data_IF_968232778879
#
_entry.id   IF_968232778879
#
_cell.length_a   1.000
_cell.length_b   1.000
_cell.length_c   1.000
_cell.angle_alpha   90.00
_cell.angle_beta   90.00
_cell.angle_gamma   90.00
#
_symmetry.space_group_name_H-M   'P 1'
#
loop_
_entity.id
_entity.type
_entity.pdbx_description
1 polymer ?
#
# COMPACT_ATOMS: atom_id res chain seq x y z
N UNK A 1 -43.51 5.34 -46.52
CA UNK A 1 -42.75 4.42 -45.51
C UNK A 1 -41.67 4.95 -44.43
N UNK A 2 -41.91 5.54 -43.39
CA UNK A 2 -41.45 5.90 -42.30
C UNK A 2 -40.57 4.78 -41.23
N UNK A 3 -39.84 4.75 -40.82
CA UNK A 3 -38.62 3.40 -39.93
C UNK A 3 -38.95 4.25 -39.18
N UNK A 4 -39.57 3.85 -38.00
CA UNK A 4 -39.32 4.35 -36.33
C UNK A 4 -37.78 3.82 -36.11
N UNK A 5 -37.12 4.96 -35.87
CA UNK A 5 -35.51 4.56 -35.17
C UNK A 5 -36.09 4.53 -33.34
N UNK A 6 -36.17 3.19 -32.90
CA UNK A 6 -35.99 3.06 -31.29
C UNK A 6 -35.03 3.74 -30.63
N UNK A 7 -35.23 4.77 -30.06
CA UNK A 7 -34.26 5.58 -29.17
C UNK A 7 -34.05 4.26 -28.44
N UNK A 8 -32.75 3.61 -28.08
CA UNK A 8 -32.20 2.57 -27.05
C UNK A 8 -32.01 3.65 -25.91
N UNK A 9 -32.17 3.86 -24.89
CA UNK A 9 -31.95 4.45 -23.75
C UNK A 9 -30.89 3.29 -23.03
N UNK A 10 -29.91 4.03 -22.91
CA UNK A 10 -28.52 3.27 -22.20
C UNK A 10 -29.28 3.70 -20.79
N UNK A 11 -29.41 2.98 -19.76
CA UNK A 11 -29.42 2.62 -18.27
C UNK A 11 -28.50 3.69 -17.72
N UNK A 12 -28.47 4.65 -17.21
CA UNK A 12 -27.62 4.96 -15.63
C UNK A 12 -26.40 5.52 -15.86
N UNK A 13 -25.74 6.91 -16.70
CA UNK A 13 -24.59 7.76 -16.12
C UNK A 13 -25.07 7.91 -14.51
N UNK A 14 -24.44 7.02 -13.98
CA UNK A 14 -23.82 7.08 -12.62
C UNK A 14 -22.67 8.05 -13.01
N UNK A 15 -23.40 9.35 -12.08
CA UNK A 15 -21.91 10.21 -12.19
C UNK A 15 -20.81 9.66 -11.07
N UNK A 16 -20.11 10.02 -11.76
CA UNK A 16 -18.94 9.44 -11.46
C UNK A 16 -18.21 10.85 -10.30
N UNK A 17 -18.79 10.73 -8.82
CA UNK A 17 -18.84 11.42 -8.11
C UNK A 17 -17.62 11.74 -8.13
N UNK A 18 -17.39 13.25 -8.04
CA UNK A 18 -15.62 13.60 -7.69
C UNK A 18 -15.13 13.80 -6.33
N UNK A 19 -14.21 13.07 -5.98
CA UNK A 19 -13.85 13.44 -4.44
C UNK A 19 -13.89 14.91 -4.19
N UNK A 20 -14.63 15.55 -2.81
CA UNK A 20 -14.92 16.32 -2.56
C UNK A 20 -13.26 17.13 -2.01
N UNK A 21 -12.60 18.45 -2.84
CA UNK A 21 -10.93 18.43 -2.39
C UNK A 21 -10.96 19.30 -1.09
N UNK A 22 -12.45 19.34 -0.36
CA UNK A 22 -12.54 19.90 1.14
C UNK A 22 -12.85 19.24 1.99
N UNK A 23 -12.84 17.81 1.85
CA UNK A 23 -13.39 16.67 2.73
C UNK A 23 -12.20 15.97 3.54
N UNK A 24 -10.69 16.60 2.99
CA UNK A 24 -9.75 16.30 4.05
C UNK A 24 -9.56 16.30 5.36
N UNK A 25 -10.71 15.94 6.21
CA UNK A 25 -10.26 15.94 7.61
C UNK A 25 -9.27 15.04 7.85
N UNK A 26 -7.90 15.17 8.38
CA UNK A 26 -7.08 14.13 8.70
C UNK A 26 -7.68 13.55 10.24
N UNK A 27 -8.44 14.21 10.68
CA UNK A 27 -9.16 14.07 12.54
C UNK A 27 -9.18 12.81 12.97
N UNK A 28 -9.41 11.68 12.11
CA UNK A 28 -9.00 10.46 12.72
C UNK A 28 -7.14 9.80 12.22
N UNK A 29 -6.48 10.83 12.48
CA UNK A 29 -4.88 10.51 12.15
C UNK A 29 -3.98 11.06 12.33
N UNK A 30 -2.65 10.44 13.22
CA UNK A 30 -1.84 11.27 13.40
C UNK A 30 -0.85 11.56 12.55
N UNK A 31 -1.23 13.35 12.15
CA UNK A 31 -0.15 13.96 11.31
C UNK A 31 0.67 14.12 12.06
N UNK A 32 2.01 13.26 10.99
CA UNK A 32 3.74 13.80 10.97
C UNK A 32 4.35 14.54 10.01
N UNK A 33 3.62 14.82 8.85
CA UNK A 33 4.16 15.94 8.27
C UNK A 33 3.11 16.68 7.61
N UNK A 34 3.03 17.77 7.10
CA UNK A 34 1.65 18.30 6.49
C UNK A 34 1.61 18.60 5.11
N UNK A 35 2.79 18.99 5.01
CA UNK A 35 3.40 18.97 3.39
C UNK A 35 4.75 18.31 2.82
N UNK A 36 4.82 17.65 2.46
CA UNK A 36 3.82 16.78 1.94
C UNK A 36 3.53 16.15 2.84
N UNK A 37 1.88 15.26 2.70
CA UNK A 37 1.22 15.22 3.94
C UNK A 37 1.47 13.56 4.29
N UNK A 38 2.11 13.41 5.63
CA UNK A 38 2.31 11.91 6.11
C UNK A 38 1.31 11.88 7.52
N UNK A 39 0.85 11.07 7.50
CA UNK A 39 -0.09 10.64 8.65
C UNK A 39 -0.41 9.41 8.65
N UNK A 40 -0.25 8.99 9.88
CA UNK A 40 -0.56 7.45 10.81
C UNK A 40 -1.73 7.25 11.47
N UNK A 41 -1.91 5.92 11.60
CA UNK A 41 -3.31 5.66 12.49
C UNK A 41 -2.87 5.38 13.77
N UNK A 42 -3.99 5.39 14.83
CA UNK A 42 -3.83 5.16 16.02
C UNK A 42 -3.91 4.21 16.69
N UNK A 43 -3.00 3.37 17.59
CA UNK A 43 -2.60 2.20 17.50
C UNK A 43 -4.10 1.05 18.02
N UNK A 44 -5.04 1.71 18.84
CA UNK A 44 -6.30 1.34 19.44
C UNK A 44 -7.01 1.31 18.37
N UNK A 45 -6.93 1.75 17.03
CA UNK A 45 -7.59 1.64 15.32
C UNK A 45 -7.54 0.48 14.79
N UNK A 46 -6.63 -0.44 15.22
CA UNK A 46 -5.95 -1.70 14.52
C UNK A 46 -6.57 -3.00 14.89
N UNK A 47 -7.73 -2.82 16.00
CA UNK A 47 -8.71 -4.03 15.80
C UNK A 47 -9.40 -3.85 14.99
N UNK A 48 -9.62 -3.36 14.00
CA UNK A 48 -10.78 -3.56 12.81
C UNK A 48 -10.04 -4.33 11.76
N UNK A 49 -10.95 -5.32 11.32
CA UNK A 49 -10.32 -5.90 10.19
C UNK A 49 -10.20 -5.29 9.17
N UNK A 50 -10.95 -4.18 8.59
CA UNK A 50 -10.38 -3.18 7.07
C UNK A 50 -10.31 -1.73 7.83
N UNK A 51 -9.62 -1.13 7.69
CA UNK A 51 -9.53 0.11 8.45
C UNK A 51 -10.85 1.60 7.52
N UNK A 52 -11.11 1.49 8.13
CA UNK A 52 -12.00 2.89 7.51
C UNK A 52 -11.47 3.74 6.39
N UNK A 53 -11.76 4.62 5.60
CA UNK A 53 -11.08 5.21 4.15
C UNK A 53 -10.23 6.29 4.96
N UNK A 54 -11.07 6.78 5.78
CA UNK A 54 -10.55 8.35 6.71
C UNK A 54 -9.56 8.28 7.75
N UNK A 55 -9.55 6.94 7.96
CA UNK A 55 -8.45 6.47 8.92
C UNK A 55 -7.54 5.47 8.78
N UNK A 56 -7.37 5.50 7.03
CA UNK A 56 -6.28 4.88 6.19
C UNK A 56 -5.27 5.60 6.48
N UNK A 57 -3.79 4.97 6.61
CA UNK A 57 -2.48 5.99 7.14
C UNK A 57 -2.11 6.91 5.38
N UNK A 58 -1.74 8.24 5.36
CA UNK A 58 -0.99 8.32 4.39
C UNK A 58 0.12 8.60 4.37
N UNK A 59 0.88 8.44 2.85
CA UNK A 59 2.05 8.75 2.87
C UNK A 59 2.47 9.38 1.36
N UNK A 60 2.61 10.42 1.04
CA UNK A 60 3.19 11.17 0.19
C UNK A 60 4.50 11.17 0.03
N UNK A 61 5.53 10.94 -1.44
CA UNK A 61 6.41 11.57 -0.98
C UNK A 61 6.82 13.10 -1.43
N UNK A 62 6.30 13.68 -2.81
CA UNK A 62 6.04 14.94 -2.99
C UNK A 62 4.24 14.98 -2.71
N UNK A 63 4.05 16.52 -2.82
CA UNK A 63 2.63 17.01 -2.99
C UNK A 63 1.64 16.21 -3.68
N UNK A 64 0.77 16.10 -3.31
CA UNK A 64 -0.54 15.39 -3.77
C UNK A 64 -0.77 16.00 -5.40
N UNK A 65 -0.72 15.57 -6.23
CA UNK A 65 -1.45 16.51 -7.40
C UNK A 65 -2.84 16.57 -7.68
N UNK A 66 -3.09 17.19 -8.42
CA UNK A 66 -4.49 17.33 -9.51
C UNK A 66 -5.02 16.91 -10.15
N UNK A 67 -5.17 15.32 -10.58
CA UNK A 67 -5.30 14.86 -11.99
C UNK A 67 -6.92 15.13 -12.49
N UNK A 68 -7.33 15.85 -13.54
CA UNK A 68 -8.58 15.70 -14.04
C UNK A 68 -8.61 14.52 -14.89
N UNK A 69 -9.59 13.88 -14.78
CA UNK A 69 -10.38 12.95 -15.37
C UNK A 69 -10.63 13.20 -17.30
N UNK A 70 -10.85 14.60 -17.21
CA UNK A 70 -11.25 15.08 -18.76
C UNK A 70 -9.81 15.06 -19.39
N UNK A 71 -9.97 14.37 -20.23
CA UNK A 71 -8.91 14.33 -21.61
C UNK A 71 -7.48 13.06 -20.26
N UNK A 72 -7.59 12.59 -19.22
CA UNK A 72 -7.02 11.40 -18.73
C UNK A 72 -7.42 10.22 -19.57
N UNK A 73 -5.80 9.40 -19.92
CA UNK A 73 -5.66 8.02 -20.08
C UNK A 73 -4.48 7.22 -19.16
N UNK A 74 -4.64 6.20 -19.14
CA UNK A 74 -3.20 5.45 -19.11
C UNK A 74 -2.36 4.54 -20.00
N UNK A 75 -1.73 5.66 -21.17
CA UNK A 75 -0.91 4.70 -21.62
C UNK A 75 -0.08 3.76 -21.06
N UNK A 76 -0.11 2.36 -21.78
CA UNK A 76 0.60 0.91 -21.78
C UNK A 76 1.76 0.87 -22.85
N UNK A 77 2.69 1.16 -22.82
CA UNK A 77 4.41 1.23 -23.77
C UNK A 77 4.82 0.33 -23.55
N UNK A 78 6.12 0.54 -24.57
CA UNK A 78 7.22 -0.25 -24.17
C UNK A 78 7.56 -1.99 -25.13
N UNK A 79 8.04 -2.81 -24.23
CA UNK A 79 7.98 -4.23 -24.29
C UNK A 79 6.73 -5.22 -24.32
N UNK A 80 5.54 -4.52 -25.45
CA UNK A 80 4.64 -4.72 -26.02
C UNK A 80 3.76 -5.36 -27.24
N UNK A 81 3.33 -5.98 -27.82
CA UNK A 81 3.15 -5.98 -29.41
C UNK A 81 1.53 -5.09 -29.70
N UNK A 82 1.21 -4.06 -28.98
CA UNK A 82 0.19 -3.24 -29.08
C UNK A 82 0.48 -2.36 -27.89
N UNK A 83 0.93 -1.19 -27.96
CA UNK A 83 0.42 0.00 -27.20
C UNK A 83 -1.06 0.29 -26.78
N UNK A 84 -1.35 0.19 -25.61
CA UNK A 84 -2.48 0.73 -25.32
C UNK A 84 -2.96 2.17 -24.74
N UNK A 85 -3.78 3.03 -24.80
CA UNK A 85 -4.43 4.29 -24.46
C UNK A 85 -5.07 3.51 -24.02
N UNK A 86 -5.44 3.49 -22.30
CA UNK A 86 -6.97 3.01 -21.34
C UNK A 86 -7.42 4.61 -20.86
N UNK A 87 -8.43 4.67 -21.64
CA UNK A 87 -9.30 5.78 -20.38
C UNK A 87 -10.05 5.37 -18.97
N UNK A 88 -10.19 6.06 -18.33
CA UNK A 88 -10.84 5.88 -17.34
C UNK A 88 -12.26 5.16 -17.68
N UNK A 89 -13.31 5.39 -18.31
CA UNK A 89 -14.15 4.77 -18.70
C UNK A 89 -13.79 3.42 -19.65
N UNK A 90 -13.24 3.29 -19.92
CA UNK A 90 -12.54 1.76 -20.42
C UNK A 90 -12.28 0.79 -19.46
N UNK A 91 -11.55 1.23 -18.89
CA UNK A 91 -10.74 1.44 -17.14
C UNK A 91 -12.48 -0.05 -16.53
N UNK A 92 -13.13 1.21 -16.19
CA UNK A 92 -14.37 0.90 -15.40
C UNK A 92 -14.90 -0.79 -16.11
N UNK A 93 -14.96 -0.83 -17.51
CA UNK A 93 -15.35 -1.59 -18.28
C UNK A 93 -15.19 -3.00 -18.32
N UNK A 94 -13.79 -2.76 -18.22
CA UNK A 94 -12.63 -3.99 -18.14
C UNK A 94 -13.72 -4.59 -16.51
N UNK A 95 -12.85 -6.14 -16.33
CA UNK A 95 -13.18 -7.12 -15.72
C UNK A 95 -12.06 -6.72 -14.25
N UNK A 96 -13.13 -6.24 -12.96
CA UNK A 96 -12.84 -6.23 -12.06
C UNK A 96 -12.56 -7.10 -11.05
N UNK A 97 -11.43 -6.67 -10.37
CA UNK A 97 -10.99 -7.52 -9.43
C UNK A 97 -10.56 -7.31 -7.73
N UNK A 98 -11.22 -7.81 -7.00
CA UNK A 98 -10.92 -7.11 -5.44
C UNK A 98 -10.21 -7.96 -4.70
N UNK A 99 -9.45 -6.91 -3.84
CA UNK A 99 -8.32 -7.84 -2.85
C UNK A 99 -8.71 -6.65 -1.69
N UNK A 100 -8.67 -7.70 -0.65
CA UNK A 100 -8.44 -7.09 0.99
C UNK A 100 -6.72 -7.15 1.01
N UNK A 101 -6.01 -6.10 1.30
CA UNK A 101 -4.57 -6.05 1.36
C UNK A 101 -4.07 -5.35 2.77
N UNK A 102 -3.01 -5.59 3.41
CA UNK A 102 -2.52 -4.77 3.93
C UNK A 102 -1.70 -3.89 3.11
N UNK A 103 -0.74 -2.28 3.61
CA UNK A 103 -0.19 -2.04 3.21
C UNK A 103 0.86 -1.41 3.99
N UNK A 104 1.81 -1.00 3.96
CA UNK A 104 2.93 -1.05 5.51
C UNK A 104 3.83 -0.02 4.64
N UNK A 105 4.14 1.19 5.33
CA UNK A 105 5.11 2.23 4.77
C UNK A 105 6.54 1.13 4.86
N UNK A 106 7.51 1.36 4.25
CA UNK A 106 8.87 1.21 4.32
C UNK A 106 9.51 1.59 5.69
N UNK A 107 9.10 2.57 6.36
CA UNK A 107 9.72 3.83 7.09
C UNK A 107 8.89 3.39 8.68
N UNK A 108 7.93 2.90 8.17
CA UNK A 108 6.78 2.40 9.37
C UNK A 108 8.02 1.58 11.08
N UNK A 109 7.07 2.36 12.01
CA UNK A 109 8.43 2.05 13.45
C UNK A 109 10.06 2.45 13.20
N UNK A 110 10.14 3.44 12.56
CA UNK A 110 11.50 4.26 12.05
C UNK A 110 11.98 5.44 13.52
N UNK A 111 11.12 5.67 13.82
CA UNK A 111 11.28 6.56 15.15
C UNK A 111 11.98 5.43 16.59
N UNK A 112 11.94 3.98 16.19
CA UNK A 112 12.09 3.58 17.38
C UNK A 112 13.67 2.70 16.95
N UNK A 113 14.57 3.07 15.80
CA UNK A 113 15.88 2.55 15.92
C UNK A 113 16.63 3.14 16.07
N UNK A 114 17.97 2.28 16.52
CA UNK A 114 18.95 3.10 16.68
C UNK A 114 20.09 2.56 16.14
N UNK A 115 21.09 3.73 15.87
CA UNK A 115 21.03 5.07 15.49
C UNK A 115 19.93 4.91 15.16
N UNK A 116 19.27 6.50 15.32
CA UNK A 116 18.32 7.30 14.51
C UNK A 116 18.52 7.54 13.20
N UNK A 117 17.49 7.14 12.06
CA UNK A 117 17.74 7.18 10.83
C UNK A 117 16.81 7.84 9.92
N UNK A 118 17.42 8.57 9.26
CA UNK A 118 16.49 9.69 8.49
C UNK A 118 15.37 9.80 7.80
N UNK A 119 14.04 10.76 7.79
CA UNK A 119 13.35 10.67 6.64
C UNK A 119 11.70 10.86 7.83
N UNK A 120 10.94 10.54 7.60
CA UNK A 120 9.75 10.60 8.34
C UNK A 120 9.31 10.09 9.41
N UNK A 121 9.77 10.61 11.01
CA UNK A 121 9.37 9.70 11.84
C UNK A 121 8.44 8.83 12.53
N UNK A 122 7.81 7.95 11.83
CA UNK A 122 7.35 6.82 11.69
C UNK A 122 6.91 6.51 13.60
N UNK A 123 6.06 5.87 14.05
CA UNK A 123 6.19 5.18 15.08
C UNK A 123 5.51 3.78 14.61
N UNK A 124 4.00 3.44 15.04
CA UNK A 124 3.86 2.17 14.38
C UNK A 124 2.70 2.15 13.35
N UNK A 125 1.97 3.55 13.07
CA UNK A 125 0.77 4.21 12.54
C UNK A 125 1.03 4.23 10.85
N UNK A 126 2.13 3.28 10.76
CA UNK A 126 2.17 3.68 9.37
C UNK A 126 1.96 2.26 8.54
N UNK A 127 0.54 1.95 8.80
CA UNK A 127 -0.39 0.54 7.85
C UNK A 127 -1.15 0.81 8.02
N UNK A 128 -2.23 0.28 7.36
CA UNK A 128 -3.83 -0.07 7.54
C UNK A 128 -3.95 -0.99 6.09
N UNK A 129 -5.10 -1.86 6.46
CA UNK A 129 -5.99 -2.72 5.61
C UNK A 129 -6.70 -2.11 4.70
N UNK A 130 -7.34 -2.45 3.86
CA UNK A 130 -7.99 -2.02 3.30
C UNK A 130 -8.56 -2.85 2.17
N UNK A 131 -9.62 -2.83 1.78
CA UNK A 131 -10.65 -3.36 -0.13
C UNK A 131 -10.00 -2.68 -0.93
N UNK A 132 -9.78 -3.49 -1.96
CA UNK A 132 -9.50 -2.54 -3.45
C UNK A 132 -10.19 -3.11 -4.00
N UNK A 133 -10.44 -1.94 -5.37
CA UNK A 133 -11.36 -2.96 -6.35
C UNK A 133 -10.58 -2.23 -7.29
N UNK A 134 -10.57 -2.93 -9.04
CA UNK A 134 -9.72 -2.32 -10.01
C UNK A 134 -9.25 -3.06 -10.97
N UNK A 135 -8.48 -3.11 -12.08
CA UNK A 135 -8.53 -4.14 -12.91
C UNK A 135 -6.95 -4.44 -12.68
N UNK A 136 -7.18 -6.34 -12.61
CA UNK A 136 -5.50 -6.58 -12.66
C UNK A 136 -5.04 -6.43 -13.81
N UNK A 137 -3.64 -6.03 -13.21
CA UNK A 137 -2.34 -5.84 -13.83
C UNK A 137 -1.99 -6.75 -14.97
N UNK A 138 -2.75 -8.46 -14.94
CA UNK A 138 -2.30 -9.18 -15.81
C UNK A 138 -2.55 -9.09 -17.15
N UNK A 139 -4.54 -8.40 -16.41
CA UNK A 139 -5.06 -8.31 -17.51
C UNK A 139 -5.19 -7.25 -18.65
N UNK A 140 -4.05 -6.28 -18.16
CA UNK A 140 -4.14 -5.09 -19.15
C UNK A 140 -2.52 -5.65 -20.19
N UNK A 141 -1.92 -6.36 -19.19
CA UNK A 141 -0.42 -6.70 -19.77
C UNK A 141 -0.67 -8.06 -20.80
N UNK A 142 -1.65 -8.71 -20.49
CA UNK A 142 -2.05 -9.89 -21.60
C UNK A 142 -2.84 -9.25 -22.76
N UNK A 143 -3.62 -8.04 -22.58
CA UNK A 143 -4.20 -7.14 -23.95
C UNK A 143 -3.02 -6.57 -24.18
N UNK A 144 -1.99 -5.99 -23.96
CA UNK A 144 -1.00 -5.40 -24.50
C UNK A 144 -0.26 -6.41 -25.66
N UNK A 145 -0.19 -7.64 -25.01
CA UNK A 145 0.67 -8.70 -25.26
C UNK A 145 2.11 -8.15 -24.93
N UNK A 146 2.77 -9.27 -24.09
CA UNK A 146 4.25 -9.03 -23.93
C UNK A 146 5.07 -9.33 -24.47
N UNK A 147 6.11 -8.79 -25.01
CA UNK A 147 7.38 -9.45 -25.50
C UNK A 147 8.15 -10.47 -24.94
N UNK A 148 8.81 -11.35 -25.62
CA UNK A 148 9.94 -12.06 -24.68
C UNK A 148 10.72 -11.89 -23.95
N UNK A 149 11.03 -9.98 -24.31
CA UNK A 149 12.38 -9.37 -23.77
C UNK A 149 12.00 -8.96 -22.47
N UNK A 150 10.33 -8.74 -21.97
CA UNK A 150 9.72 -8.12 -21.03
C UNK A 150 10.35 -8.63 -19.83
N UNK A 151 10.98 -7.85 -18.13
CA UNK A 151 11.04 -8.21 -17.74
C UNK A 151 10.40 -7.46 -16.21
N UNK A 152 10.17 -6.14 -16.26
CA UNK A 152 10.13 -5.10 -15.50
C UNK A 152 8.71 -4.59 -16.55
N UNK A 153 7.91 -4.07 -15.21
CA UNK A 153 6.85 -2.59 -15.79
C UNK A 153 7.03 -1.32 -14.83
N UNK A 154 7.50 0.05 -15.27
CA UNK A 154 7.97 1.02 -15.35
C UNK A 154 6.39 1.30 -14.82
N UNK A 155 6.11 1.86 -13.37
CA UNK A 155 4.56 2.92 -13.23
C UNK A 155 5.11 4.14 -12.92
N UNK A 156 4.86 5.27 -13.69
CA UNK A 156 5.02 6.40 -13.05
C UNK A 156 3.66 7.24 -12.83
N UNK A 157 4.17 7.95 -11.48
CA UNK A 157 2.65 8.70 -11.36
C UNK A 157 3.02 10.17 -11.36
N UNK A 158 1.82 10.83 -10.84
CA UNK A 158 1.73 12.19 -11.82
C UNK A 158 2.67 13.80 -10.62
N UNK A 159 2.83 12.77 -9.28
CA UNK A 159 3.04 13.81 -8.24
C UNK A 159 4.87 13.66 -8.77
N UNK A 160 5.61 14.91 -8.51
CA UNK A 160 7.07 15.25 -8.36
C UNK A 160 7.42 16.15 -7.56
N UNK A 161 8.65 16.25 -7.43
CA UNK A 161 9.80 17.47 -6.48
C UNK A 161 10.69 17.31 -6.43
N UNK A 162 11.54 18.21 -5.44
CA UNK A 162 12.99 18.00 -5.11
C UNK A 162 13.22 16.87 -4.22
N UNK A 163 14.63 15.87 -4.48
CA UNK A 163 14.97 15.40 -3.67
C UNK A 163 16.80 16.07 -2.64
N UNK A 164 16.89 15.62 -1.76
CA UNK A 164 17.80 16.58 -1.07
C UNK A 164 19.35 15.78 -1.49
N UNK A 165 19.39 14.14 -2.28
CA UNK A 165 20.04 14.16 -2.56
C UNK A 165 19.99 13.89 -4.42
N UNK A 166 19.17 14.14 -5.16
CA UNK A 166 19.72 14.43 -6.20
C UNK A 166 19.35 15.47 -6.79
N UNK A 167 19.83 15.29 -8.30
CA UNK A 167 19.80 17.28 -9.35
C UNK A 167 18.46 16.99 -9.56
N UNK A 168 17.70 18.41 -9.81
CA UNK A 168 16.39 18.78 -10.85
C UNK A 168 15.16 18.57 -10.08
N UNK A 169 14.33 18.14 -10.62
CA UNK A 169 13.12 17.71 -10.13
C UNK A 169 12.96 16.14 -10.45
N UNK A 170 12.54 15.63 -9.40
CA UNK A 170 12.27 14.07 -9.68
C UNK A 170 10.91 13.79 -10.11
N UNK A 171 10.29 12.27 -10.88
CA UNK A 171 8.75 12.60 -10.98
C UNK A 171 8.96 10.83 -9.66
N UNK A 172 7.94 10.54 -9.51
CA UNK A 172 7.74 8.90 -8.38
C UNK A 172 7.54 8.11 -9.46
N UNK A 173 8.44 7.38 -9.86
CA UNK A 173 8.26 6.11 -10.46
C UNK A 173 8.92 5.18 -9.61
N UNK A 174 8.57 3.62 -9.95
CA UNK A 174 8.84 2.42 -9.43
C UNK A 174 8.94 1.54 -10.48
N UNK A 175 9.56 1.01 -10.95
CA UNK A 175 9.64 -0.69 -11.64
C UNK A 175 9.36 -1.94 -10.65
N UNK A 176 8.10 -2.78 -11.64
CA UNK A 176 7.78 -4.14 -10.75
C UNK A 176 7.59 -5.30 -11.78
N UNK A 177 8.93 -6.53 -10.98
CA UNK A 177 9.07 -7.57 -12.32
C UNK A 177 7.82 -7.82 -12.61
N UNK A 178 7.81 -8.05 -14.17
CA UNK A 178 6.23 -8.91 -14.47
C UNK A 178 6.26 -10.08 -13.86
N UNK A 179 6.68 -10.90 -13.35
CA UNK A 179 6.41 -12.03 -12.75
C UNK A 179 5.60 -11.98 -11.44
N UNK A 180 5.87 -10.70 -10.75
CA UNK A 180 5.16 -10.22 -9.81
C UNK A 180 3.41 -9.52 -10.39
N UNK A 181 3.37 -9.04 -11.14
CA UNK A 181 2.35 -8.51 -11.94
C UNK A 181 2.01 -9.37 -12.75
N UNK A 182 1.80 -10.83 -12.62
CA UNK A 182 1.43 -11.68 -13.40
C UNK A 182 0.15 -12.25 -12.30
N UNK A 183 0.58 -11.96 -10.83
CA UNK A 183 -0.29 -12.62 -9.96
C UNK A 183 -1.76 -11.51 -10.13
N UNK A 184 -2.87 -12.15 -10.40
CA UNK A 184 -3.91 -11.07 -10.22
C UNK A 184 -4.33 -10.31 -9.58
N UNK A 185 -3.66 -10.24 -8.29
CA UNK A 185 -4.02 -9.57 -7.09
C UNK A 185 -3.47 -8.32 -7.20
N UNK A 186 -1.98 -8.57 -8.31
CA UNK A 186 -1.24 -7.03 -8.69
C UNK A 186 -2.79 -6.17 -9.26
N UNK A 187 -3.12 -4.80 -9.29
CA UNK A 187 -4.52 -4.55 -9.56
C UNK A 187 -4.14 -2.92 -9.86
N UNK A 188 -4.96 -2.32 -10.90
CA UNK A 188 -5.10 -1.03 -11.23
C UNK A 188 -6.14 -0.68 -10.49
N UNK A 189 -5.92 0.11 -9.16
CA UNK A 189 -6.86 0.10 -8.47
C UNK A 189 -7.75 1.48 -8.36
N UNK A 190 -9.08 1.32 -8.46
CA UNK A 190 -9.64 2.91 -8.52
C UNK A 190 -10.76 3.15 -7.82
N UNK A 191 -10.87 1.92 -7.02
CA UNK A 191 -12.21 2.00 -5.40
C UNK A 191 -11.35 1.66 -4.53
N UNK A 192 -11.52 2.29 -3.11
CA UNK A 192 -11.02 1.48 -2.29
C UNK A 192 -12.49 1.74 -1.07
N UNK A 193 -12.64 0.51 -0.33
CA UNK A 193 -13.69 0.31 0.45
C UNK A 193 -14.91 0.74 -0.19
N UNK A 194 -15.15 0.23 -1.18
CA UNK A 194 -16.77 0.29 -1.73
C UNK A 194 -16.62 1.84 -2.26
N UNK A 195 -15.99 2.77 -2.30
CA UNK A 195 -15.93 4.32 -2.64
C UNK A 195 -14.62 4.55 -3.66
N UNK A 196 -15.32 5.65 -4.84
CA UNK A 196 -14.32 6.19 -5.63
C UNK A 196 -13.03 6.50 -4.55
N UNK A 197 -11.84 6.32 -5.36
CA UNK A 197 -10.11 6.16 -4.28
C UNK A 197 -10.47 7.51 -4.25
N UNK A 198 -10.28 8.12 -3.01
CA UNK A 198 -9.93 9.18 -2.17
C UNK A 198 -8.76 9.90 -3.20
N UNK A 199 -8.49 11.34 -2.91
CA UNK A 199 -7.12 11.92 -3.76
C UNK A 199 -5.73 11.76 -3.16
N UNK A 200 -5.40 11.65 -2.14
CA UNK A 200 -4.47 11.61 -1.05
C UNK A 200 -4.01 10.11 -1.00
N UNK A 201 -5.40 8.96 -1.83
CA UNK A 201 -5.22 7.51 -1.63
C UNK A 201 -4.41 6.97 -3.36
N UNK A 202 -5.09 8.45 -4.12
CA UNK A 202 -4.05 8.35 -5.51
C UNK A 202 -4.99 8.07 -6.53
N UNK A 203 -6.53 8.58 -6.45
CA UNK A 203 -7.61 9.23 -7.98
C UNK A 203 -7.22 9.35 -9.03
N UNK A 204 -7.19 9.43 -10.10
CA UNK A 204 -7.99 8.42 -10.49
C UNK A 204 -7.93 7.16 -9.97
N UNK A 205 -6.74 6.75 -10.41
CA UNK A 205 -5.98 5.37 -10.46
C UNK A 205 -4.32 5.24 -9.34
N UNK A 206 -4.38 4.30 -8.48
CA UNK A 206 -3.63 3.94 -8.52
C UNK A 206 -2.84 2.28 -8.82
N UNK A 207 -1.53 2.00 -8.47
CA UNK A 207 -1.08 0.34 -8.30
C UNK A 207 -1.45 -0.03 -7.49
N UNK A 208 -1.60 -1.00 -6.95
CA UNK A 208 -1.61 -1.98 -5.32
C UNK A 208 -0.57 -3.27 -5.71
N UNK A 209 0.14 -3.45 -4.89
CA UNK A 209 1.08 -4.66 -4.77
C UNK A 209 0.99 -5.58 -3.53
N UNK A 210 0.02 -6.40 -3.60
CA UNK A 210 0.05 -6.90 -2.27
C UNK A 210 1.24 -7.55 -2.05
N UNK A 211 1.02 -7.66 -0.45
CA UNK A 211 2.46 -8.27 0.21
C UNK A 211 3.71 -7.51 -0.48
N UNK A 212 3.91 -6.23 -1.02
CA UNK A 212 5.28 -5.36 -0.60
C UNK A 212 5.07 -4.18 -0.17
N UNK A 213 5.81 -3.59 0.29
CA UNK A 213 5.75 -2.28 1.13
C UNK A 213 4.76 -0.87 -0.43
N UNK A 214 4.34 -0.07 0.62
CA UNK A 214 3.08 0.52 0.34
C UNK A 214 4.17 1.39 -1.19
N UNK A 215 5.62 1.77 -1.11
CA UNK A 215 6.24 2.65 -1.76
C UNK A 215 6.31 1.97 -3.54
N UNK A 216 5.73 0.68 -3.24
CA UNK A 216 6.04 -0.24 -5.13
C UNK A 216 4.13 0.44 -5.23
N UNK A 217 3.18 0.53 -4.46
CA UNK A 217 2.16 0.32 -4.94
C UNK A 217 1.44 2.21 -5.60
N UNK A 218 2.17 2.42 -6.32
CA UNK A 218 2.55 4.25 -6.92
C UNK A 218 0.92 4.45 -6.97
N UNK A 219 0.46 6.04 -6.85
CA UNK A 219 -0.51 6.75 -6.27
C UNK A 219 -0.60 7.20 -7.72
N UNK A 220 -1.67 8.10 -8.31
CA UNK A 220 -2.19 9.04 -9.50
C UNK A 220 -1.24 8.80 -10.89
N UNK A 221 -1.43 7.36 -11.32
CA UNK A 221 -0.96 6.93 -11.88
C UNK A 221 -1.09 7.87 -13.50
N UNK A 222 -0.03 8.02 -14.41
CA UNK A 222 0.22 8.60 -15.31
C UNK A 222 0.29 7.80 -16.81
N UNK A 223 1.31 6.63 -16.58
CA UNK A 223 1.95 5.84 -17.48
C UNK A 223 2.57 4.76 -16.96
N UNK A 224 2.47 3.31 -17.77
CA UNK A 224 2.93 2.34 -17.59
C UNK A 224 4.40 1.87 -18.93
N UNK A 225 4.98 1.58 -18.44
CA UNK A 225 6.20 1.27 -19.57
C UNK A 225 6.78 -0.34 -19.60
N UNK A 226 6.56 -1.13 -20.22
CA UNK A 226 7.22 -2.68 -19.95
C UNK A 226 8.40 -2.26 -20.36
N UNK A 227 9.30 -3.31 -19.85
CA UNK A 227 11.11 -2.65 -20.28
C UNK A 227 11.48 -4.49 -19.89
N UNK A 228 12.69 -4.29 -20.77
CA UNK A 228 13.54 -5.63 -21.01
C UNK A 228 14.71 -5.37 -19.81
N UNK A 229 14.54 -4.31 -19.05
CA UNK A 229 14.97 -4.29 -17.67
C UNK A 229 14.88 -3.53 -16.22
N UNK A 230 15.33 -3.88 -15.09
CA UNK A 230 14.52 -2.68 -14.04
C UNK A 230 15.04 -1.72 -14.22
N UNK A 231 13.85 -0.14 -13.65
CA UNK A 231 14.19 0.91 -14.11
C UNK A 231 15.81 1.20 -12.90
N UNK A 232 16.62 2.28 -13.30
CA UNK A 232 17.90 2.54 -12.53
C UNK A 232 17.70 3.79 -11.91
N UNK A 233 16.53 4.09 -11.85
CA UNK A 233 15.86 5.58 -11.24
C UNK A 233 16.22 5.71 -9.84
N UNK A 234 16.29 6.91 -9.22
CA UNK A 234 16.62 7.70 -7.88
C UNK A 234 15.72 6.85 -7.09
N UNK A 235 14.49 6.32 -6.87
CA UNK A 235 13.60 5.83 -5.84
C UNK A 235 14.25 4.47 -5.47
N UNK A 236 14.73 3.82 -6.61
CA UNK A 236 14.40 2.19 -6.76
C UNK A 236 16.40 2.15 -6.33
N UNK A 237 17.20 2.76 -6.60
CA UNK A 237 18.72 2.58 -6.29
C UNK A 237 19.26 3.11 -5.42
N UNK A 238 18.73 4.22 -5.10
CA UNK A 238 19.77 4.97 -4.20
C UNK A 238 18.20 5.07 -3.00
N UNK A 239 17.13 5.14 -2.85
CA UNK A 239 16.41 5.60 -1.63
C UNK A 239 16.17 4.34 -1.02
N UNK A 240 15.07 3.23 -2.24
CA UNK A 240 14.18 2.15 -1.16
C UNK A 240 15.35 0.79 -1.78
N UNK A 241 16.44 0.94 -0.72
CA UNK A 241 17.30 -0.26 -1.21
C UNK A 241 18.00 -0.73 0.93
N UNK A 242 18.21 -2.02 1.23
CA UNK A 242 18.56 -2.50 2.44
C UNK A 242 20.30 -2.91 1.95
N UNK A 243 21.34 -2.15 2.79
CA UNK A 243 22.20 -2.46 3.17
C UNK A 243 22.55 -4.00 3.21
N UNK A 244 22.90 -4.23 2.53
CA UNK A 244 23.37 -6.14 2.73
C UNK A 244 24.75 -6.15 2.69
N UNK A 245 25.46 -7.33 3.29
CA UNK A 245 26.87 -7.70 3.82
C UNK A 245 26.34 -9.06 3.33
N UNK A 246 27.21 -9.50 2.04
CA UNK A 246 26.93 -10.88 2.04
C UNK A 246 28.35 -11.84 3.24
N UNK A 247 28.07 -12.78 3.09
CA UNK A 247 29.07 -13.57 3.66
C UNK A 247 31.02 -13.32 4.41
N UNK A 248 30.98 -12.81 2.44
CA UNK A 248 32.82 -11.76 2.58
C UNK A 248 32.84 -10.75 3.20
N UNK A 249 31.85 -10.00 3.72
CA UNK A 249 31.84 -8.70 3.78
C UNK A 249 31.65 -7.45 2.68
N UNK A 250 31.42 -7.98 1.43
CA UNK A 250 30.52 -7.05 0.61
C UNK A 250 29.54 -6.86 0.86
N UNK A 251 29.22 -5.22 0.83
CA UNK A 251 28.18 -4.53 0.95
C UNK A 251 27.42 -4.38 -0.91
N UNK A 252 26.36 -5.71 -0.44
CA UNK A 252 25.49 -5.56 -2.09
C UNK A 252 23.98 -5.06 -1.41
N UNK A 253 23.65 -3.94 -2.21
CA UNK A 253 22.55 -2.91 -2.15
C UNK A 253 21.31 -3.78 -2.49
N UNK A 254 20.25 -4.48 -2.00
CA UNK A 254 19.25 -4.80 -1.89
C UNK A 254 17.67 -4.10 -2.09
N UNK A 255 17.21 -3.89 -3.27
CA UNK A 255 15.56 -3.00 -3.40
C UNK A 255 14.77 -4.06 -2.24
N UNK A 256 14.17 -2.83 -1.44
CA UNK A 256 13.06 -3.11 -0.82
C UNK A 256 11.92 -3.50 -1.36
N UNK A 257 10.99 -4.19 -1.03
CA UNK A 257 10.08 -5.46 -2.06
C UNK A 257 9.21 -5.95 -1.03
N UNK A 258 9.41 -7.13 -0.46
CA UNK A 258 8.38 -7.94 0.32
C UNK A 258 7.99 -7.14 1.85
N UNK A 259 7.14 -7.29 2.78
CA UNK A 259 6.91 -7.27 3.58
C UNK A 259 7.48 -7.98 4.52
N UNK A 260 8.17 -7.99 5.63
CA UNK A 260 8.43 -8.60 6.76
C UNK A 260 7.56 -9.31 7.22
N UNK A 261 7.61 -10.40 8.03
CA UNK A 261 7.21 -10.77 9.22
C UNK A 261 7.50 -9.32 10.40
N UNK A 262 6.40 -8.72 10.59
CA UNK A 262 6.17 -8.44 11.94
C UNK A 262 4.78 -8.55 12.86
N UNK A 263 4.41 -8.39 14.10
CA UNK A 263 3.74 -7.96 14.64
C UNK A 263 3.72 -6.78 15.36
N UNK A 264 2.81 -6.61 16.42
CA UNK A 264 2.66 -5.18 16.88
C UNK A 264 0.96 -5.16 17.99
N UNK A 265 1.74 -4.74 19.55
CA UNK A 265 0.47 -5.15 20.22
C UNK A 265 -0.28 -3.57 20.10
N UNK A 266 -1.16 -3.76 20.00
CA UNK A 266 -1.90 -2.59 20.32
C UNK A 266 -3.09 -2.36 21.60
N UNK A 267 -2.91 -3.40 22.51
CA UNK A 267 -3.19 -3.54 23.88
C UNK A 267 -2.67 -4.62 24.52
N UNK A 268 -2.18 -4.30 26.15
CA UNK A 268 -1.99 -2.75 26.86
C UNK A 268 -1.12 -1.89 25.88
N UNK A 269 -1.06 -0.89 25.32
CA UNK A 269 -0.55 0.64 24.58
C UNK A 269 0.75 0.72 25.74
N UNK A 270 1.89 0.82 25.39
CA UNK A 270 3.02 1.35 25.71
C UNK A 270 3.04 2.69 26.56
N UNK A 271 3.20 2.31 27.71
CA UNK A 271 2.66 2.86 28.76
C UNK A 271 1.05 3.15 29.41
N UNK A 272 0.63 2.05 29.39
CA UNK A 272 -0.42 2.28 30.30
C UNK A 272 -0.20 1.61 31.34
N UNK A 273 -1.20 1.83 32.21
CA UNK A 273 -0.90 1.51 33.89
C UNK A 273 -2.34 0.74 34.04
N UNK A 274 -2.07 -0.97 33.94
CA UNK A 274 -2.97 -1.10 34.12
C UNK A 274 -2.68 -2.01 35.72
N UNK A 275 -4.37 -2.33 36.43
CA UNK A 275 -4.51 -2.63 37.62
C UNK A 275 -3.66 -4.25 37.87
N UNK A 276 -3.79 -4.84 39.29
CA UNK A 276 -3.39 -6.26 38.92
C UNK A 276 -4.79 -7.11 38.84
N UNK A 277 -4.72 -8.36 38.45
CA UNK A 277 -5.51 -8.99 37.77
C UNK A 277 -5.56 -9.62 36.31
N UNK A 278 -6.75 -10.24 35.82
CA UNK A 278 -6.96 -10.74 34.46
C UNK A 278 -6.75 -9.55 32.91
N UNK A 279 -6.31 -9.48 32.25
CA UNK A 279 -6.00 -8.28 31.06
C UNK A 279 -5.77 -9.45 29.85
N UNK A 280 -6.05 -8.26 28.91
CA UNK A 280 -5.78 -9.28 27.12
C UNK A 280 -4.99 -8.29 27.33
N UNK A 281 -4.04 -9.32 26.28
CA UNK A 281 -2.76 -8.63 25.51
C UNK A 281 -3.31 -8.64 24.27
N UNK A 282 -3.56 -8.17 22.91
CA UNK A 282 -3.72 -8.20 21.95
C UNK A 282 -3.63 -7.07 21.12
N UNK A 283 -3.27 -7.86 19.67
CA UNK A 283 -2.58 -6.92 18.61
C UNK A 283 -2.67 -7.53 17.10
N UNK A 284 -1.98 -7.44 16.47
CA UNK A 284 -2.03 -7.80 14.97
C UNK A 284 -0.39 -8.13 14.45
N UNK A 285 -0.75 -9.19 13.30
CA UNK A 285 0.69 -9.57 12.94
C UNK A 285 0.37 -10.10 11.67
N UNK A 286 1.50 -10.02 10.77
CA UNK A 286 1.77 -9.87 9.26
C UNK A 286 2.98 -10.51 8.72
N UNK A 287 2.32 -10.68 7.43
CA UNK A 287 3.93 -10.85 6.06
C UNK A 287 3.53 -10.58 5.15
N UNK A 288 4.29 -10.51 4.41
CA UNK A 288 4.42 -10.73 2.51
C UNK A 288 4.40 -11.57 2.12
N UNK A 289 4.60 -13.01 2.58
CA UNK A 289 4.75 -14.17 1.95
C UNK A 289 3.67 -15.16 2.44
N UNK A 290 2.86 -14.75 3.21
CA UNK A 290 1.58 -15.72 3.86
C UNK A 290 1.40 -15.37 5.05
N UNK A 291 0.27 -16.32 5.41
CA UNK A 291 -0.16 -16.27 6.62
C UNK A 291 0.84 -16.47 7.77
N UNK A 292 0.29 -15.99 9.23
CA UNK A 292 1.00 -15.84 9.80
C UNK A 292 1.10 -17.31 10.98
N UNK A 293 1.56 -18.03 10.99
CA UNK A 293 1.07 -19.49 11.58
C UNK A 293 0.98 -19.56 13.54
N UNK A 294 1.56 -18.96 13.77
CA UNK A 294 2.05 -18.70 15.24
C UNK A 294 2.40 -17.26 15.80
N UNK A 295 1.50 -16.94 16.91
CA UNK A 295 2.47 -15.87 17.98
C UNK A 295 2.53 -16.08 19.02
N UNK A 296 3.55 -15.85 19.70
CA UNK A 296 3.93 -15.80 21.21
C UNK A 296 3.90 -14.66 21.95
N UNK A 297 3.27 -14.49 23.04
CA UNK A 297 3.29 -13.49 24.02
C UNK A 297 4.68 -13.94 24.80
N UNK A 298 5.24 -13.12 25.57
CA UNK A 298 5.91 -12.95 26.92
C UNK A 298 5.82 -11.74 27.55
N UNK A 299 5.37 -12.10 28.91
CA UNK A 299 4.89 -10.96 29.93
C UNK A 299 6.20 -11.08 31.20
N UNK A 300 7.21 -11.78 30.80
CA UNK A 300 8.56 -11.33 32.08
C UNK A 300 10.10 -11.25 31.42
N UNK A 301 9.92 -10.41 30.47
CA UNK A 301 11.16 -9.77 29.54
C UNK A 301 11.53 -11.23 29.02
N UNK A 302 10.97 -11.50 28.28
CA UNK A 302 10.97 -12.69 26.95
C UNK A 302 12.00 -13.93 27.83
N UNK A 303 11.74 -14.38 28.86
CA UNK A 303 12.05 -15.41 29.74
C UNK A 303 11.10 -16.49 29.86
N UNK A 304 9.99 -16.42 29.16
CA UNK A 304 9.11 -17.05 28.84
C UNK A 304 7.69 -16.86 28.07
N UNK A 305 7.38 -17.99 27.05
CA UNK A 305 6.62 -17.59 25.58
C UNK A 305 5.46 -18.12 25.95
N UNK A 306 3.97 -17.94 25.88
CA UNK A 306 3.25 -18.19 25.68
C UNK A 306 2.39 -18.09 24.39
N UNK A 307 1.89 -18.98 24.03
CA UNK A 307 1.13 -19.05 22.26
C UNK A 307 0.01 -18.29 22.09
N UNK A 308 -0.40 -17.33 21.48
CA UNK A 308 -1.49 -16.35 21.62
C UNK A 308 -2.65 -16.95 20.90
N UNK A 309 -3.47 -16.71 20.99
CA UNK A 309 -4.79 -17.29 20.41
C UNK A 309 -4.30 -16.25 19.36
N UNK A 310 -4.52 -17.48 17.68
CA UNK A 310 -4.47 -16.22 16.41
C UNK A 310 -5.69 -16.58 15.69
N UNK A 311 -6.38 -15.34 15.05
CA UNK A 311 -7.87 -14.97 14.49
C UNK A 311 -7.72 -15.77 12.89
N UNK A 312 -8.28 -16.34 12.30
CA UNK A 312 -8.11 -16.40 10.90
C UNK A 312 -7.97 -15.20 9.70
N UNK A 313 -7.59 -15.05 9.12
CA UNK A 313 -7.37 -13.99 7.98
C UNK A 313 -7.98 -13.63 7.33
N UNK A 314 -8.61 -12.08 7.74
CA UNK A 314 -9.96 -11.56 6.21
C UNK A 314 -8.71 -11.27 4.86
N UNK A 315 -8.61 -12.57 4.20
CA UNK A 315 -8.22 -12.77 2.76
C UNK A 315 -6.64 -12.68 2.81
N UNK A 316 -6.13 -12.87 1.60
CA UNK A 316 -4.57 -13.30 1.51
C UNK A 316 -3.46 -12.61 2.04
N UNK A 317 -3.52 -11.26 2.07
CA UNK A 317 -3.08 -9.86 2.05
C UNK A 317 -3.12 -9.37 3.33
N UNK A 318 -3.88 -9.89 4.28
CA UNK A 318 -4.32 -8.71 5.52
C UNK A 318 -3.48 -9.34 6.91
N UNK A 319 -3.59 -8.33 7.75
CA UNK A 319 -3.32 -8.61 9.22
C UNK A 319 -3.77 -10.23 9.90
N UNK A 320 -3.44 -10.66 10.89
CA UNK A 320 -3.98 -11.53 11.76
C UNK A 320 -4.35 -11.07 13.70
N UNK A 321 -5.19 -11.00 13.70
CA UNK A 321 -5.50 -10.65 14.75
C UNK A 321 -4.96 -11.55 15.91
N UNK A 322 -4.44 -11.34 17.06
CA UNK A 322 -4.17 -12.15 18.23
C UNK A 322 -4.29 -11.92 19.50
N UNK A 323 -4.46 -12.28 20.24
CA UNK A 323 -4.97 -12.27 21.72
C UNK A 323 -4.25 -13.20 22.64
N UNK A 324 -3.92 -13.08 23.98
CA UNK A 324 -3.59 -13.73 25.31
C UNK A 324 -4.10 -13.30 26.33
N UNK A 325 -4.50 -14.25 26.83
CA UNK A 325 -5.08 -13.57 28.49
C UNK A 325 -3.73 -13.75 29.01
N UNK A 326 -4.11 -12.39 29.96
CA UNK A 326 -2.35 -12.09 31.19
C UNK A 326 -2.92 -11.87 32.27
N UNK A 327 -2.74 -12.80 33.90
CA UNK A 327 -2.38 -12.50 34.63
C UNK A 327 -2.03 -11.16 35.55
N UNK A 328 -1.57 -10.17 35.53
CA UNK A 328 -0.58 -9.61 36.19
C UNK A 328 -1.20 -9.72 38.11
N UNK A 329 0.15 -10.09 38.52
CA UNK A 329 0.38 -10.60 39.41
C UNK A 329 1.12 -9.85 40.49
N UNK A 330 1.98 -8.95 40.47
CA UNK A 330 3.01 -8.00 40.93
C UNK A 330 3.02 -6.80 40.27
N UNK A 331 3.28 -6.07 41.17
CA UNK A 331 3.71 -4.15 40.44
C UNK A 331 4.97 -4.48 39.65
N UNK A 332 4.94 -4.14 38.40
CA UNK A 332 6.01 -4.15 37.22
C UNK A 332 6.41 -3.07 35.94
N UNK A 333 6.93 -3.25 35.73
CA UNK A 333 6.76 -2.12 34.24
C UNK A 333 7.15 -3.34 33.45
#
# INVERSE_FOLDING_TARGET
YFGQLAAVHWATDKEIEMPDPASNSYANLNVLSPDPICAGVFLPDMDLQVSATEGHFIRSHFAAPNVPLSGWSLPVTGEVDNALYISYEDLLKMPSHEVTSLMECAGNSRSTMQPPAEGVQWDNGGLSVSKWKGVSVKTVLEQAGLKSAATDVLFVGADSGKETHAEGTLVYEISVPVEKLLNPDSVLAYEMNDETLPKDHGFPIRLLVPGWYGMTSVKWLTKMVVMDHPNGGFHEMDYWIYPATNSNGDAKARRVTKLKVKSLISTPNKGDIVAPGKHKVAGVAWSGDGHIAKVEVSTDDDRTWYTANLEEPNGGYSWQHFEYEWEATSLGH
#
